data_IF_225021300436
#
_entry.id   IF_225021300436
#
_cell.length_a   1.000
_cell.length_b   1.000
_cell.length_c   1.000
_cell.angle_alpha   90.00
_cell.angle_beta   90.00
_cell.angle_gamma   90.00
#
_symmetry.space_group_name_H-M   'P 1'
#
loop_
_entity.id
_entity.type
_entity.pdbx_description
1 polymer ?
#
# COMPACT_ATOMS: atom_id res chain seq x y z
N UNK A 1 -5.53 -0.26 3.85
CA UNK A 1 -6.31 -0.66 4.43
C UNK A 1 -6.44 -2.20 4.05
N UNK A 2 -7.03 -3.18 4.47
CA UNK A 2 -7.68 -4.27 3.79
C UNK A 2 -9.62 -3.58 2.87
N UNK A 3 -10.33 -2.32 3.88
CA UNK A 3 -11.22 -2.17 2.86
C UNK A 3 -11.13 -1.19 1.61
N UNK A 4 -9.76 -0.98 1.80
CA UNK A 4 -9.33 0.08 0.18
C UNK A 4 -9.01 -1.05 -0.82
N UNK A 5 -9.46 -2.55 -0.18
CA UNK A 5 -9.23 -3.22 -1.96
C UNK A 5 -10.54 -3.62 -2.35
N UNK A 6 -11.10 -3.49 -3.45
CA UNK A 6 -11.97 -3.78 -4.29
C UNK A 6 -11.66 -5.00 -5.41
N UNK A 7 -11.90 -5.92 -5.21
CA UNK A 7 -11.95 -7.31 -5.88
C UNK A 7 -13.23 -7.07 -7.27
N UNK A 8 -13.95 -6.47 -6.99
CA UNK A 8 -15.32 -6.72 -7.94
C UNK A 8 -14.43 -5.60 -9.39
N UNK A 9 -13.95 -4.52 -8.97
CA UNK A 9 -13.95 -3.65 -9.61
C UNK A 9 -12.28 -3.28 -10.03
N UNK A 10 -11.86 -4.53 -9.19
CA UNK A 10 -10.08 -5.18 -9.76
C UNK A 10 -9.27 -3.44 -9.36
N UNK A 11 -9.74 -3.28 -8.39
CA UNK A 11 -9.05 -1.70 -8.13
C UNK A 11 -8.74 -1.34 -6.43
N UNK A 12 -7.72 -0.47 -6.28
CA UNK A 12 -7.01 -0.31 -4.45
C UNK A 12 -7.22 1.41 -4.79
N UNK A 13 -7.82 1.52 -3.43
CA UNK A 13 -7.53 3.07 -3.36
C UNK A 13 -6.47 2.94 -2.85
N UNK A 14 -5.61 4.25 -2.73
CA UNK A 14 -4.39 4.75 -1.76
C UNK A 14 -5.14 5.93 -1.48
N UNK A 15 -5.37 6.19 0.00
CA UNK A 15 -5.81 6.47 1.04
C UNK A 15 -4.55 7.83 1.33
N UNK A 16 -4.09 9.29 1.20
CA UNK A 16 -2.91 9.81 1.35
C UNK A 16 -3.80 10.25 2.98
N UNK A 17 -2.72 11.44 3.73
CA UNK A 17 -3.24 11.72 4.75
C UNK A 17 -3.35 13.38 4.57
N UNK A 18 -3.85 14.03 5.32
CA UNK A 18 -3.72 15.70 5.61
C UNK A 18 -3.73 16.41 4.11
N UNK A 19 -4.52 16.76 3.31
CA UNK A 19 -4.69 17.65 2.17
C UNK A 19 -4.39 16.90 0.90
N UNK A 20 -3.68 16.03 0.68
CA UNK A 20 -3.48 15.33 -0.31
C UNK A 20 -4.76 14.30 -1.06
N UNK A 21 -5.02 14.49 -2.22
CA UNK A 21 -6.09 13.95 -2.52
C UNK A 21 -6.38 12.25 -2.50
N UNK A 22 -6.83 11.40 -2.09
CA UNK A 22 -7.32 9.98 -2.35
C UNK A 22 -7.23 9.51 -4.08
N UNK A 23 -6.05 8.40 -4.51
CA UNK A 23 -6.43 7.83 -5.44
C UNK A 23 -6.33 6.72 -5.54
N UNK A 24 -7.11 6.14 -7.15
CA UNK A 24 -7.52 4.67 -7.27
C UNK A 24 -6.21 4.61 -8.33
N UNK A 25 -6.24 2.82 -8.04
CA UNK A 25 -5.22 2.50 -8.80
C UNK A 25 -5.69 0.99 -9.52
N UNK A 26 -4.82 0.13 -10.22
CA UNK A 26 -5.36 -1.09 -10.59
C UNK A 26 -4.61 -2.35 -9.56
N UNK A 27 -5.78 -3.31 -9.54
CA UNK A 27 -5.49 -4.61 -9.07
C UNK A 27 -5.14 -5.40 -10.28
N UNK A 28 -4.40 -5.45 -10.78
CA UNK A 28 -4.10 -7.08 -11.94
C UNK A 28 -4.68 -8.15 -11.21
N UNK A 29 -5.39 -8.79 -11.98
CA UNK A 29 -5.90 -10.12 -11.90
C UNK A 29 -5.24 -11.27 -11.18
N UNK A 30 -4.36 -11.36 -11.78
CA UNK A 30 -2.91 -12.30 -12.07
C UNK A 30 -2.63 -12.13 -10.34
N UNK A 31 -2.95 -11.15 -9.38
CA UNK A 31 -2.73 -10.85 -7.80
C UNK A 31 -4.01 -11.07 -7.49
N UNK A 32 -5.11 -11.53 -7.85
CA UNK A 32 -6.58 -11.16 -7.05
C UNK A 32 -5.98 -12.33 -5.46
N UNK A 33 -5.69 -13.76 -6.28
CA UNK A 33 -6.05 -15.07 -5.42
C UNK A 33 -4.75 -14.91 -4.25
N UNK A 34 -3.87 -14.23 -4.74
CA UNK A 34 -2.46 -14.17 -3.92
C UNK A 34 -2.65 -12.76 -2.95
N UNK A 35 -3.51 -12.23 -3.31
CA UNK A 35 -4.25 -11.06 -2.22
C UNK A 35 -4.99 -11.94 -1.26
N UNK A 36 -6.08 -12.63 -1.71
CA UNK A 36 -6.77 -13.09 -1.11
C UNK A 36 -6.49 -13.93 0.16
N UNK A 37 -5.18 -14.47 -0.49
CA UNK A 37 -4.29 -15.69 0.58
C UNK A 37 -4.12 -14.73 1.62
N UNK A 38 -3.08 -13.58 1.44
CA UNK A 38 -2.89 -12.33 2.11
C UNK A 38 -3.28 -12.45 3.22
N UNK A 39 -4.59 -11.77 2.56
CA UNK A 39 -5.93 -11.22 3.58
C UNK A 39 -6.60 -12.46 4.68
N UNK A 40 -6.43 -13.64 4.26
CA UNK A 40 -6.56 -14.48 5.41
C UNK A 40 -5.69 -14.84 6.31
N UNK A 41 -4.61 -14.82 5.91
CA UNK A 41 -3.46 -14.68 6.87
C UNK A 41 -3.06 -13.65 8.03
N UNK A 42 -3.45 -12.30 7.23
CA UNK A 42 -3.65 -10.80 8.07
C UNK A 42 -4.91 -11.52 8.82
N UNK A 43 -6.19 -11.99 8.47
CA UNK A 43 -7.20 -11.83 9.65
C UNK A 43 -6.98 -13.01 10.72
N UNK A 44 -6.35 -13.91 10.37
CA UNK A 44 -6.09 -14.89 11.58
C UNK A 44 -5.29 -14.71 12.14
N UNK A 45 -4.17 -13.53 11.92
CA UNK A 45 -3.07 -12.78 12.67
C UNK A 45 -3.91 -11.56 13.44
N UNK A 46 -4.99 -10.73 12.99
CA UNK A 46 -5.76 -10.06 13.79
C UNK A 46 -6.69 -10.66 14.64
N UNK A 47 -7.00 -11.84 14.36
CA UNK A 47 -7.80 -12.37 15.95
C UNK A 47 -7.86 -12.69 16.61
N UNK A 48 -5.97 -13.23 16.48
CA UNK A 48 -4.99 -13.68 17.33
C UNK A 48 -5.24 -12.04 18.79
N UNK A 49 -4.33 -11.51 17.93
CA UNK A 49 -4.31 -9.90 18.76
C UNK A 49 -5.61 -9.78 19.30
N UNK A 50 -6.89 -9.97 18.63
CA UNK A 50 -8.15 -9.08 18.93
C UNK A 50 -8.32 -10.22 20.62
N UNK A 51 -7.48 -11.61 20.43
CA UNK A 51 -8.20 -12.24 22.02
C UNK A 51 -6.77 -11.95 22.61
N UNK A 52 -5.90 -11.41 22.41
CA UNK A 52 -5.02 -10.82 23.26
C UNK A 52 -5.23 -9.48 23.83
N UNK A 53 -6.31 -8.33 23.26
CA UNK A 53 -6.71 -7.31 23.56
C UNK A 53 -5.75 -6.21 22.71
N UNK A 54 -4.94 -6.77 21.83
CA UNK A 54 -3.83 -5.78 21.26
C UNK A 54 -4.43 -5.67 19.60
N UNK A 55 -5.31 -6.14 19.29
CA UNK A 55 -6.08 -5.98 17.74
C UNK A 55 -6.78 -4.52 17.30
N UNK A 56 -6.31 -3.44 17.96
CA UNK A 56 -6.68 -2.19 17.64
C UNK A 56 -5.20 -1.67 16.86
N UNK A 57 -5.65 -0.83 16.10
CA UNK A 57 -4.79 0.00 15.13
C UNK A 57 -4.80 1.95 15.30
N UNK A 58 -3.93 2.34 15.38
CA UNK A 58 -3.76 3.65 15.42
C UNK A 58 -4.95 4.09 14.01
N UNK A 59 -6.04 5.65 14.34
CA UNK A 59 -6.87 5.78 13.40
C UNK A 59 -6.01 7.38 13.97
N UNK A 60 -6.47 8.01 12.64
CA UNK A 60 -6.28 9.45 12.56
C UNK A 60 -7.28 9.75 13.87
N UNK A 61 -6.68 11.39 14.73
CA UNK A 61 -7.86 11.54 15.60
C UNK A 61 -9.36 12.28 14.35
N UNK A 62 -9.73 12.39 13.35
CA UNK A 62 -10.90 12.91 12.76
C UNK A 62 -11.25 11.16 12.53
N UNK A 63 -10.40 10.45 12.41
CA UNK A 63 -11.07 9.67 11.73
C UNK A 63 -11.54 8.22 12.77
N UNK A 64 -10.89 8.43 14.64
CA UNK A 64 -11.20 7.72 15.65
C UNK A 64 -12.43 8.49 16.08
N UNK A 65 -12.67 10.52 15.79
CA UNK A 65 -13.92 10.72 16.55
C UNK A 65 -15.28 10.25 15.73
N UNK A 66 -14.64 10.12 14.30
CA UNK A 66 -15.87 9.95 13.27
C UNK A 66 -16.65 8.43 13.31
N UNK A 67 -15.67 7.66 13.64
CA UNK A 67 -15.96 6.41 13.80
C UNK A 67 -15.54 5.19 15.21
N UNK A 68 -15.81 5.35 15.99
CA UNK A 68 -15.74 5.20 17.57
C UNK A 68 -15.90 3.38 17.10
N UNK A 69 -14.83 2.59 17.76
CA UNK A 69 -14.44 1.13 17.60
C UNK A 69 -13.91 1.17 15.89
N UNK A 70 -13.88 1.86 15.23
CA UNK A 70 -13.23 1.24 13.39
C UNK A 70 -11.80 0.75 13.80
N UNK A 71 -10.59 1.37 14.92
CA UNK A 71 -9.47 0.56 15.23
C UNK A 71 -9.57 -0.89 15.14
N UNK A 72 -10.66 -1.40 15.64
CA UNK A 72 -10.29 -2.99 16.27
C UNK A 72 -11.30 -3.70 14.74
N UNK A 73 -12.13 -3.02 13.96
CA UNK A 73 -12.50 -3.60 12.75
C UNK A 73 -11.74 -4.25 11.82
N UNK A 74 -11.77 -4.96 11.26
CA UNK A 74 -11.06 -5.89 9.98
C UNK A 74 -11.24 -4.92 8.85
N UNK A 75 -11.80 -4.28 8.44
CA UNK A 75 -11.60 -3.52 7.73
C UNK A 75 -10.53 -1.79 7.42
N UNK A 76 -10.32 -1.62 8.76
CA UNK A 76 -9.39 -0.72 9.20
C UNK A 76 -8.25 -1.44 9.29
N UNK A 77 -7.89 -2.59 9.26
CA UNK A 77 -6.54 -3.37 9.71
C UNK A 77 -5.47 -3.43 8.49
N UNK A 78 -4.18 -3.71 8.49
CA UNK A 78 -3.27 -3.36 6.99
C UNK A 78 -3.25 -4.97 6.91
N UNK A 79 -3.20 -4.76 5.71
CA UNK A 79 -2.89 -5.94 4.63
C UNK A 79 -1.82 -6.80 4.86
N UNK A 80 -0.52 -6.03 5.25
CA UNK A 80 0.48 -6.38 5.56
C UNK A 80 1.42 -5.94 6.90
N UNK A 81 0.57 -7.14 7.49
CA UNK A 81 0.87 -6.60 8.98
C UNK A 81 2.27 -6.87 9.50
N UNK A 82 2.77 -6.24 10.44
CA UNK A 82 4.22 -6.58 10.44
C UNK A 82 4.39 -8.10 11.54
N UNK A 83 5.47 -8.74 11.67
CA UNK A 83 5.37 -10.60 11.99
C UNK A 83 5.46 -9.91 13.67
N UNK A 84 5.52 -8.82 14.18
CA UNK A 84 6.15 -8.10 15.78
C UNK A 84 5.16 -7.10 15.89
N UNK A 85 4.24 -7.25 17.41
CA UNK A 85 3.45 -6.27 17.37
C UNK A 85 4.81 -5.09 18.07
N UNK A 86 4.39 -3.69 18.49
CA UNK A 86 5.05 -3.09 18.65
C UNK A 86 4.51 -1.66 19.56
N UNK A 87 5.32 -0.94 19.91
CA UNK A 87 5.20 0.16 20.62
C UNK A 87 4.66 1.42 19.96
N UNK A 88 3.21 1.79 19.55
CA UNK A 88 3.07 3.09 18.66
C UNK A 88 3.56 4.41 19.50
N UNK A 89 4.44 5.14 19.57
CA UNK A 89 4.26 6.71 19.83
C UNK A 89 3.47 7.13 20.06
N UNK A 90 2.38 7.55 18.80
CA UNK A 90 1.53 7.88 18.59
C UNK A 90 0.35 7.83 19.98
N UNK A 91 0.13 6.51 20.13
CA UNK A 91 -1.03 6.26 20.87
C UNK A 91 -0.71 5.79 22.06
N UNK A 92 0.14 5.48 22.15
CA UNK A 92 1.06 4.85 23.99
C UNK A 92 0.91 3.72 24.33
N UNK A 93 0.57 2.75 23.12
CA UNK A 93 -0.03 1.38 22.95
C UNK A 93 0.53 0.35 22.27
N UNK A 94 0.55 -0.84 23.23
CA UNK A 94 1.46 -2.06 21.78
C UNK A 94 0.43 -1.80 21.01
N UNK A 95 0.57 -2.08 19.95
CA UNK A 95 -0.26 -2.87 19.06
C UNK A 95 0.07 -2.73 17.67
N UNK A 96 -0.60 -3.63 16.70
CA UNK A 96 0.57 -4.18 15.47
C UNK A 96 0.62 -3.36 14.33
N UNK A 97 1.97 -3.27 14.06
CA UNK A 97 1.90 -2.22 12.90
C UNK A 97 2.10 -2.66 11.32
N UNK A 98 1.96 -2.05 10.50
CA UNK A 98 2.03 -2.87 9.01
C UNK A 98 3.62 -3.30 9.21
N UNK A 99 4.10 -3.95 8.00
CA UNK A 99 5.36 -3.87 7.64
C UNK A 99 6.38 -2.79 7.44
N UNK A 100 7.57 -3.26 8.27
CA UNK A 100 8.57 -1.67 7.95
C UNK A 100 8.91 -1.67 6.24
N UNK A 101 9.10 0.03 5.73
CA UNK A 101 9.31 0.33 4.85
C UNK A 101 10.38 0.10 4.40
N UNK A 102 11.25 0.29 5.42
CA UNK A 102 12.87 -0.55 5.14
C UNK A 102 13.10 -1.83 4.72
N UNK A 103 12.20 -2.47 5.29
CA UNK A 103 12.17 -4.55 5.37
C UNK A 103 11.80 -4.00 3.73
N UNK A 104 10.60 -3.58 3.20
CA UNK A 104 10.41 -3.97 1.89
C UNK A 104 11.46 -3.48 0.91
N UNK A 105 12.04 -2.09 0.47
CA UNK A 105 13.26 -1.90 0.47
C UNK A 105 14.57 -2.50 0.09
N UNK A 106 14.57 -3.27 1.08
CA UNK A 106 16.02 -4.34 1.48
C UNK A 106 15.63 -5.69 1.22
N UNK A 107 14.45 -6.03 0.79
CA UNK A 107 13.81 -7.01 0.27
C UNK A 107 14.05 -6.67 -0.91
N UNK A 108 13.41 -5.80 -2.03
CA UNK A 108 13.96 -5.26 -3.26
C UNK A 108 14.98 -5.17 -4.08
N UNK A 109 16.08 -4.48 -2.71
CA UNK A 109 17.46 -4.34 -3.39
C UNK A 109 18.00 -6.05 -3.22
N UNK A 110 17.68 -6.61 -2.46
CA UNK A 110 18.21 -7.96 -2.66
C UNK A 110 17.97 -9.12 -3.85
N UNK A 111 16.91 -8.92 -4.18
CA UNK A 111 16.30 -9.54 -5.12
C UNK A 111 16.54 -8.90 -6.72
N UNK A 112 17.01 -7.70 -6.79
CA UNK A 112 17.41 -7.20 -8.15
C UNK A 112 18.75 -7.50 -7.77
N UNK A 113 19.76 -7.51 -6.63
CA UNK A 113 20.85 -8.52 -6.82
C UNK A 113 20.73 -9.59 -7.39
N UNK A 114 20.17 -10.59 -7.04
CA UNK A 114 19.73 -12.04 -6.90
C UNK A 114 19.55 -12.44 -8.42
N UNK A 115 18.63 -11.02 -9.03
CA UNK A 115 18.75 -11.32 -10.76
C UNK A 115 19.60 -11.16 -11.44
N UNK A 116 20.64 -10.68 -10.94
CA UNK A 116 22.27 -9.91 -11.82
C UNK A 116 21.64 -9.17 -12.71
N UNK A 117 20.84 -8.29 -11.66
CA UNK A 117 20.20 -6.89 -12.42
C UNK A 117 21.58 -5.66 -12.12
N UNK A 118 22.31 -5.09 -12.86
CA UNK A 118 23.71 -4.19 -12.64
C UNK A 118 22.98 -2.75 -12.74
N UNK A 119 21.89 -2.49 -13.38
CA UNK A 119 21.54 -1.13 -12.61
C UNK A 119 20.71 -0.88 -11.36
N UNK A 120 21.07 0.17 -10.96
CA UNK A 120 20.66 0.35 -9.55
C UNK A 120 18.99 0.33 -9.25
N UNK A 121 18.41 -0.14 -9.15
CA UNK A 121 17.12 -0.23 -8.01
C UNK A 121 16.35 0.01 -7.35
N UNK A 122 15.37 0.23 -6.99
CA UNK A 122 14.18 0.51 -6.08
C UNK A 122 12.71 0.71 -6.45
N UNK A 123 12.29 0.42 -4.96
CA UNK A 123 10.46 0.57 -4.96
C UNK A 123 10.30 1.70 -5.95
N UNK A 124 10.62 2.68 -5.96
CA UNK A 124 10.48 3.70 -6.84
C UNK A 124 11.15 2.89 -8.21
N UNK A 125 11.80 2.94 -8.53
CA UNK A 125 12.32 2.08 -9.87
C UNK A 125 10.93 1.57 -10.73
N UNK A 126 10.65 0.77 -9.82
CA UNK A 126 9.48 -0.08 -9.82
C UNK A 126 8.39 0.78 -10.76
N UNK A 127 7.85 1.91 -9.31
CA UNK A 127 6.22 2.71 -10.11
C UNK A 127 7.09 3.79 -10.98
N UNK A 128 8.34 3.61 -11.80
CA UNK A 128 8.70 4.51 -12.75
C UNK A 128 8.04 3.16 -14.02
N UNK A 129 8.66 2.33 -13.59
CA UNK A 129 8.52 1.11 -15.16
C UNK A 129 7.07 0.88 -14.90
N UNK A 130 6.24 0.96 -14.16
CA UNK A 130 5.05 1.18 -14.38
C UNK A 130 4.69 2.27 -15.39
N UNK A 131 4.62 3.38 -14.74
CA UNK A 131 4.47 4.55 -15.27
C UNK A 131 5.16 4.68 -17.39
N UNK A 132 6.13 4.14 -17.68
CA UNK A 132 6.63 4.15 -18.86
C UNK A 132 6.30 3.17 -19.61
N UNK A 133 5.74 1.80 -18.83
CA UNK A 133 5.06 1.06 -19.48
C UNK A 133 3.46 1.34 -19.84
N UNK A 134 3.18 1.84 -19.05
CA UNK A 134 1.46 2.50 -19.49
C UNK A 134 1.42 3.20 -20.51
N UNK A 135 2.60 4.12 -21.06
CA UNK A 135 2.89 5.10 -21.79
C UNK A 135 3.25 4.60 -23.27
N UNK A 136 4.29 3.26 -22.58
CA UNK A 136 4.51 2.64 -24.06
C UNK A 136 3.81 1.60 -24.75
N UNK A 137 2.58 1.15 -23.75
CA UNK A 137 1.09 0.80 -24.22
C UNK A 137 0.04 1.86 -24.74
N UNK A 138 0.54 2.98 -25.40
CA UNK A 138 -0.53 4.09 -25.44
C UNK A 138 -1.35 4.84 -24.71
N UNK A 139 -1.53 4.35 -23.46
CA UNK A 139 -2.11 5.09 -22.28
C UNK A 139 -1.97 6.61 -22.16
N UNK A 140 -3.41 7.09 -22.46
CA UNK A 140 -3.07 8.67 -22.22
C UNK A 140 -2.14 9.22 -20.81
N UNK A 141 -1.48 10.26 -21.09
CA UNK A 141 -0.89 10.83 -19.84
C UNK A 141 -1.56 11.17 -18.99
N UNK A 142 -2.82 11.26 -18.75
CA UNK A 142 -4.02 12.33 -18.19
C UNK A 142 -4.51 10.55 -17.16
N UNK A 143 -4.91 9.66 -17.67
CA UNK A 143 -4.74 8.03 -16.69
C UNK A 143 -3.70 7.79 -16.22
N UNK A 144 -2.25 7.86 -16.48
CA UNK A 144 -0.94 7.28 -16.17
C UNK A 144 -0.62 8.02 -14.80
N UNK A 145 -1.55 10.11 -14.84
CA UNK A 145 -1.31 10.93 -13.87
C UNK A 145 -2.62 10.60 -12.78
N UNK A 146 -3.22 9.88 -13.21
CA UNK A 146 -4.64 9.56 -11.88
C UNK A 146 -4.20 7.95 -11.23
N UNK A 147 -3.49 7.23 -12.43
CA UNK A 147 -3.43 5.72 -11.85
C UNK A 147 -1.98 6.12 -10.59
N UNK A 148 -1.21 7.10 -11.13
CA UNK A 148 -0.12 7.59 -9.88
C UNK A 148 -0.16 8.89 -8.94
N UNK A 149 -1.37 9.38 -9.07
CA UNK A 149 -1.57 10.53 -8.00
C UNK A 149 -0.91 11.65 -8.01
N UNK A 150 -0.40 11.91 -9.11
CA UNK A 150 0.33 13.20 -9.48
C UNK A 150 -0.68 14.28 -9.43
N UNK A 151 -0.31 15.22 -8.12
CA UNK A 151 -1.02 16.55 -8.53
C UNK A 151 -0.73 17.34 -9.93
N UNK A 152 0.44 17.75 -10.15
CA UNK A 152 0.82 17.83 -11.85
C UNK A 152 0.76 17.05 -12.87
N UNK A 153 0.76 17.39 -13.66
CA UNK A 153 0.67 16.37 -14.99
C UNK A 153 2.71 16.83 -15.54
N UNK A 154 3.18 17.79 -15.06
CA UNK A 154 4.67 17.61 -15.06
C UNK A 154 5.17 16.50 -14.14
N UNK A 155 4.79 15.94 -13.69
CA UNK A 155 5.70 15.15 -12.15
C UNK A 155 5.56 13.68 -13.71
N UNK A 156 4.46 13.44 -14.07
CA UNK A 156 4.42 12.77 -15.32
C UNK A 156 5.24 13.06 -16.92
N UNK A 157 5.04 13.87 -16.86
CA UNK A 157 5.92 14.33 -18.52
C UNK A 157 7.53 13.78 -17.98
N UNK A 158 7.68 13.90 -17.20
CA UNK A 158 9.48 13.09 -17.07
C UNK A 158 9.41 11.97 -17.33
N UNK A 159 8.45 11.39 -17.73
CA UNK A 159 8.01 9.94 -18.20
C UNK A 159 7.83 9.97 -19.79
N UNK A 160 7.53 10.99 -20.33
CA UNK A 160 7.15 11.12 -21.53
C UNK A 160 8.87 11.51 -22.09
N UNK A 161 10.05 12.01 -21.19
CA UNK A 161 11.04 12.33 -21.76
C UNK A 161 12.42 11.27 -21.93
N UNK A 162 12.05 9.76 -21.53
CA UNK A 162 12.67 8.69 -21.22
C UNK A 162 12.48 8.02 -22.52
N UNK A 163 11.82 8.17 -23.31
CA UNK A 163 11.36 7.56 -24.89
C UNK A 163 12.57 8.13 -25.68
#
# INVERSE_FOLDING_TARGET
>A
RVKDVDFEQTQITVREGKGVKDRVTVLPLSLIEALRRQLRSAQALHELDLREGFGRVYLPYALARKYPNAEGEWGWQYIFPAQKRSFDPRTGREQRHHIAETALQKAVRAAIRAAGITKTGSCHSLRHSFATHLLEAGYDIRTIQELMGHADVSTTMIYTHVL
#
